data_IF_399145451668
#
_entry.id   IF_399145451668
#
_cell.length_a   1.000
_cell.length_b   1.000
_cell.length_c   1.000
_cell.angle_alpha   90.00
_cell.angle_beta   90.00
_cell.angle_gamma   90.00
#
_symmetry.space_group_name_H-M   'P 1'
#
loop_
_entity.id
_entity.type
_entity.pdbx_description
1 polymer ?
#
# COMPACT_ATOMS: atom_id res chain seq x y z
N UNK A 1 44.63 -11.28 -21.07
CA UNK A 1 43.93 -11.69 -22.26
C UNK A 1 42.70 -12.32 -22.02
N UNK A 2 41.23 -12.43 -21.99
CA UNK A 2 40.92 -11.37 -22.38
C UNK A 2 40.10 -11.13 -21.81
N UNK A 3 39.26 -9.56 -21.70
CA UNK A 3 38.13 -9.13 -20.96
C UNK A 3 36.57 -9.13 -21.82
N UNK A 4 35.82 -9.58 -21.47
CA UNK A 4 34.72 -9.87 -21.84
C UNK A 4 33.65 -8.85 -21.53
N UNK A 5 34.13 -7.73 -22.63
CA UNK A 5 32.82 -6.98 -22.53
C UNK A 5 31.48 -7.24 -22.60
N UNK A 6 30.65 -7.45 -21.12
CA UNK A 6 29.20 -7.03 -21.33
C UNK A 6 28.78 -5.73 -21.79
N UNK A 7 28.24 -5.80 -22.95
CA UNK A 7 27.85 -4.22 -23.23
C UNK A 7 26.20 -4.60 -22.95
N UNK A 8 25.99 -4.27 -21.10
CA UNK A 8 24.71 -3.76 -20.69
C UNK A 8 24.30 -2.40 -21.39
N UNK A 9 22.78 -3.32 -22.45
CA UNK A 9 22.44 -2.06 -23.65
C UNK A 9 21.34 -1.80 -22.20
N UNK A 10 21.10 -0.43 -21.09
CA UNK A 10 20.50 0.14 -20.42
C UNK A 10 19.05 0.24 -21.55
N UNK A 11 18.48 -0.47 -22.20
CA UNK A 11 16.77 -0.36 -21.89
C UNK A 11 16.33 0.37 -20.78
N UNK A 12 15.88 1.17 -20.61
CA UNK A 12 14.94 1.91 -19.85
C UNK A 12 13.94 1.22 -19.84
N UNK A 13 13.49 -0.01 -19.85
CA UNK A 13 12.30 -0.63 -19.22
C UNK A 13 12.05 -0.66 -17.68
N UNK A 14 11.87 0.64 -17.29
CA UNK A 14 11.48 1.20 -15.95
C UNK A 14 10.43 0.47 -15.43
N UNK A 15 10.42 -0.74 -14.80
CA UNK A 15 9.43 -1.53 -14.80
C UNK A 15 8.90 -1.13 -13.23
N UNK A 16 7.10 -1.13 -13.39
CA UNK A 16 6.13 -0.87 -12.16
C UNK A 16 6.95 -1.31 -11.11
N UNK A 17 6.63 -0.56 -10.16
CA UNK A 17 7.20 -1.03 -9.09
C UNK A 17 6.84 -0.10 -7.49
N UNK A 18 6.86 -0.59 -6.46
CA UNK A 18 7.12 0.03 -5.53
C UNK A 18 8.52 0.73 -5.37
N UNK A 19 8.46 1.87 -4.72
CA UNK A 19 10.10 2.52 -4.61
C UNK A 19 9.77 3.01 -2.80
N UNK A 20 8.98 3.37 -2.07
CA UNK A 20 8.78 3.35 -0.83
C UNK A 20 7.47 3.33 -0.04
N UNK A 21 7.14 3.04 0.91
CA UNK A 21 6.46 2.72 2.21
C UNK A 21 7.00 3.34 3.39
N UNK A 22 6.10 4.23 3.58
CA UNK A 22 6.12 4.72 5.10
C UNK A 22 4.81 5.35 5.91
N UNK A 23 4.58 4.98 7.38
CA UNK A 23 3.34 4.67 7.69
C UNK A 23 4.19 5.86 9.14
N UNK A 24 3.43 6.30 9.13
CA UNK A 24 2.84 7.11 10.59
C UNK A 24 2.31 7.14 11.38
N UNK A 25 2.04 6.79 12.61
CA UNK A 25 0.83 6.32 13.41
C UNK A 25 0.83 7.61 14.94
N UNK A 26 -0.20 7.80 14.67
CA UNK A 26 -0.69 8.48 16.30
C UNK A 26 -1.99 7.81 17.12
N UNK A 27 -1.70 7.54 18.36
CA UNK A 27 -1.94 6.84 18.87
C UNK A 27 -2.92 7.90 19.71
N UNK A 28 -4.10 8.31 20.02
CA UNK A 28 -4.91 9.55 20.51
C UNK A 28 -5.34 8.58 22.37
N UNK A 29 -5.67 9.42 22.85
CA UNK A 29 -5.72 9.19 24.53
C UNK A 29 -7.07 8.73 24.19
N UNK A 30 -8.18 8.38 23.44
CA UNK A 30 -8.99 7.90 23.23
C UNK A 30 -9.13 6.45 23.00
N UNK A 31 -7.62 6.32 22.98
CA UNK A 31 -7.60 4.50 21.85
C UNK A 31 -7.46 4.23 20.71
N UNK A 32 -8.00 5.17 19.99
CA UNK A 32 -7.83 5.24 18.70
C UNK A 32 -6.90 5.53 18.02
N UNK A 33 -6.24 4.78 17.02
CA UNK A 33 -4.65 4.96 15.97
C UNK A 33 -5.15 5.93 14.37
N UNK A 34 -4.80 6.80 14.72
CA UNK A 34 -4.64 7.51 13.27
C UNK A 34 -3.47 6.91 13.15
N UNK A 35 -3.49 6.72 11.46
CA UNK A 35 -2.93 6.12 10.70
C UNK A 35 -2.76 6.93 9.45
N UNK A 36 -1.43 7.64 8.68
CA UNK A 36 -1.28 7.82 7.45
C UNK A 36 -0.28 7.40 6.87
N UNK A 37 -0.47 6.76 5.95
CA UNK A 37 0.39 5.72 4.49
C UNK A 37 0.75 6.83 3.73
N UNK A 38 2.24 7.29 3.37
CA UNK A 38 2.69 7.67 2.31
C UNK A 38 3.64 6.19 1.66
N UNK A 39 2.62 6.23 0.08
CA UNK A 39 3.32 5.26 -1.07
C UNK A 39 3.75 5.63 -1.73
N UNK A 40 5.06 5.60 -2.60
CA UNK A 40 5.16 6.40 -3.57
C UNK A 40 5.64 4.88 -4.69
N UNK A 41 5.20 4.96 -5.41
CA UNK A 41 4.99 3.88 -6.76
C UNK A 41 6.31 4.10 -8.41
N UNK A 42 6.36 3.78 -8.62
CA UNK A 42 6.69 3.92 -10.46
C UNK A 42 5.22 3.31 -11.11
N UNK A 43 4.29 3.93 -11.77
CA UNK A 43 3.45 3.19 -12.53
C UNK A 43 3.35 3.98 -14.05
N UNK A 44 3.62 3.33 -14.88
CA UNK A 44 3.21 3.69 -16.13
C UNK A 44 2.00 2.88 -16.65
N UNK A 45 1.04 2.30 -16.33
CA UNK A 45 -0.13 1.89 -16.24
C UNK A 45 -0.13 0.19 -17.06
N UNK A 46 0.49 -0.62 -16.42
CA UNK A 46 0.59 -1.79 -16.88
C UNK A 46 0.03 -3.17 -16.13
N UNK A 47 0.71 -2.69 -14.69
CA UNK A 47 0.10 -3.10 -13.28
C UNK A 47 -0.65 -2.48 -12.77
N UNK A 48 -0.54 -1.42 -12.25
CA UNK A 48 -0.90 -0.78 -11.43
C UNK A 48 -2.22 0.22 -12.27
N UNK A 49 -3.16 -0.40 -13.02
CA UNK A 49 -4.31 -0.09 -13.75
C UNK A 49 -5.52 0.50 -13.18
N UNK A 50 -5.39 0.23 -12.10
CA UNK A 50 -6.41 1.12 -11.28
C UNK A 50 -6.08 1.57 -9.84
N UNK A 51 -4.42 2.11 -9.82
CA UNK A 51 -4.14 3.02 -8.74
C UNK A 51 -4.00 1.54 -7.67
N UNK A 52 -3.96 1.98 -6.10
CA UNK A 52 -3.29 1.25 -5.35
C UNK A 52 -4.43 0.45 -4.63
N UNK A 53 -4.33 -0.86 -4.09
CA UNK A 53 -5.23 -1.32 -3.55
C UNK A 53 -4.75 -1.60 -1.86
N UNK A 54 -5.30 -1.69 -0.85
CA UNK A 54 -5.25 -2.13 0.42
C UNK A 54 -6.09 -3.05 1.11
N UNK A 55 -5.72 -4.39 1.60
CA UNK A 55 -6.59 -4.91 2.61
C UNK A 55 -6.16 -5.10 3.93
N UNK A 56 -7.52 -4.44 4.81
CA UNK A 56 -6.81 -4.15 5.87
C UNK A 56 -8.03 -5.12 6.90
N UNK A 57 -7.01 -5.80 7.84
CA UNK A 57 -7.62 -7.05 9.02
C UNK A 57 -8.55 -6.15 9.22
N UNK A 58 -10.16 -7.07 9.10
CA UNK A 58 -11.37 -7.19 9.72
C UNK A 58 -11.64 -7.33 10.63
N UNK A 59 -10.29 -8.49 11.45
CA UNK A 59 -10.27 -8.92 12.81
C UNK A 59 -8.43 -8.77 13.08
N UNK A 60 -8.56 -9.50 14.43
CA UNK A 60 -7.71 -9.70 15.08
C UNK A 60 -7.47 -10.58 16.10
N UNK A 61 -6.91 -11.17 16.20
CA UNK A 61 -6.78 -12.55 18.39
C UNK A 61 -5.77 -11.53 18.97
N UNK A 62 -6.40 -10.94 19.90
CA UNK A 62 -5.76 -10.16 21.15
C UNK A 62 -6.39 -10.97 22.27
N UNK A 63 -5.21 -11.07 22.91
CA UNK A 63 -5.55 -12.56 24.72
C UNK A 63 -6.42 -13.36 24.30
N UNK A 64 -6.11 -14.07 23.26
CA UNK A 64 -7.31 -15.23 23.17
C UNK A 64 -9.09 -15.00 22.57
N UNK A 65 -8.92 -13.91 21.75
CA UNK A 65 -9.95 -13.24 21.54
C UNK A 65 -10.23 -12.55 20.33
N UNK A 66 -10.83 -12.94 19.48
CA UNK A 66 -10.90 -12.39 17.94
C UNK A 66 -12.20 -10.91 18.71
N UNK A 67 -11.21 -9.73 18.05
CA UNK A 67 -11.89 -8.74 18.05
C UNK A 67 -12.35 -7.94 16.58
N UNK A 68 -12.95 -7.73 16.72
CA UNK A 68 -13.35 -6.90 15.01
C UNK A 68 -12.61 -5.54 15.31
N UNK A 69 -12.37 -5.25 14.44
CA UNK A 69 -11.82 -3.99 13.63
C UNK A 69 -12.63 -2.96 12.71
N UNK A 70 -13.15 -1.87 13.00
CA UNK A 70 -13.64 -0.75 12.35
C UNK A 70 -12.33 0.67 12.06
N UNK A 71 -12.39 0.43 10.53
CA UNK A 71 -11.67 1.85 9.78
C UNK A 71 -12.85 2.84 9.73
N UNK A 72 -11.95 3.77 9.70
CA UNK A 72 -12.82 5.11 8.69
C UNK A 72 -11.90 5.78 8.18
N UNK A 73 -11.80 6.10 6.95
CA UNK A 73 -10.58 6.96 5.83
C UNK A 73 -11.26 8.22 6.22
N UNK A 74 -10.20 8.91 6.75
CA UNK A 74 -10.18 10.12 6.53
C UNK A 74 -9.52 11.45 5.43
N UNK A 75 -9.10 11.08 4.59
CA UNK A 75 -8.73 11.17 3.55
C UNK A 75 -7.82 10.57 2.23
N UNK A 76 -8.07 10.48 0.67
CA UNK A 76 -6.65 9.82 0.39
C UNK A 76 -6.19 10.93 -0.69
N UNK A 77 -5.04 10.44 -1.27
CA UNK A 77 -4.45 11.88 -1.59
C UNK A 77 -3.49 10.92 -2.39
N UNK A 78 -3.48 11.73 -4.51
CA UNK A 78 -2.66 11.28 -4.94
C UNK A 78 -1.67 12.42 -5.28
N UNK A 79 -0.65 12.43 -5.49
CA UNK A 79 0.07 13.66 -5.54
C UNK A 79 0.46 14.46 -5.08
N UNK A 80 -0.62 14.76 -4.09
CA UNK A 80 -0.89 16.14 -2.69
C UNK A 80 -2.24 16.48 -3.23
N UNK A 81 -2.87 16.05 -4.47
CA UNK A 81 -4.49 16.42 -5.01
C UNK A 81 -5.37 15.05 -3.87
N UNK A 82 -6.72 15.79 -3.28
CA UNK A 82 -7.30 14.63 -3.02
C UNK A 82 -8.23 14.01 -4.35
N UNK A 83 -8.33 12.34 -3.68
CA UNK A 83 -8.67 11.52 -4.79
C UNK A 83 -10.09 10.67 -4.55
N UNK A 84 -10.85 10.23 -5.26
CA UNK A 84 -12.02 10.14 -4.79
C UNK A 84 -11.31 8.20 -4.44
N UNK A 85 -11.97 7.35 -3.91
CA UNK A 85 -11.82 6.24 -3.29
C UNK A 85 -13.08 5.22 -2.83
N UNK A 86 -12.96 3.90 -2.98
CA UNK A 86 -14.05 3.25 -2.49
C UNK A 86 -13.89 1.89 -2.17
N UNK A 87 -14.64 1.35 -0.90
CA UNK A 87 -14.47 0.20 0.00
C UNK A 87 -15.27 -1.15 -0.97
N UNK A 88 -14.54 -2.09 -0.40
CA UNK A 88 -14.78 -3.28 -0.59
C UNK A 88 -14.74 -4.53 1.09
N UNK A 89 -15.67 -4.89 1.14
CA UNK A 89 -15.82 -5.68 2.11
C UNK A 89 -14.79 -7.41 1.27
N UNK A 90 -13.23 -7.21 1.47
CA UNK A 90 -12.77 -8.46 1.57
C UNK A 90 -13.98 -9.70 1.97
N UNK A 91 -13.84 -10.92 1.31
CA UNK A 91 -14.47 -11.99 1.19
C UNK A 91 -13.17 -12.92 1.84
N UNK A 92 -13.20 -13.14 3.27
CA UNK A 92 -12.33 -13.93 4.17
C UNK A 92 -12.45 -15.32 3.39
N UNK A 93 -11.12 -15.81 2.33
CA UNK A 93 -11.27 -17.21 1.80
C UNK A 93 -11.09 -17.92 3.39
N UNK A 94 -11.17 -18.95 4.32
CA UNK A 94 -11.24 -19.36 5.05
C UNK A 94 -9.71 -20.61 4.44
N UNK A 95 -8.93 -20.16 5.01
CA UNK A 95 -7.19 -20.90 4.79
C UNK A 95 -6.84 -21.37 6.23
#
# INVERSE_FOLDING_TARGET
>A
MYPVSQKYTLGQSSEERGISFHAELTVKNSGLLEVTETIKIYANGEKFKRGVYRILPARRFINGRKVNISYKILSVHKNGEQEPFFEKEGQEEDT
#
